data_IF_552877418858
#
_entry.id   IF_552877418858
#
_cell.length_a   1.000
_cell.length_b   1.000
_cell.length_c   1.000
_cell.angle_alpha   90.00
_cell.angle_beta   90.00
_cell.angle_gamma   90.00
#
_symmetry.space_group_name_H-M   'P 1'
#
loop_
_entity.id
_entity.type
_entity.pdbx_description
1 polymer ?
#
# COMPACT_ATOMS: atom_id res chain seq x y z
N UNK A 1 13.28 16.39 0.72
CA UNK A 1 11.97 16.80 1.03
C UNK A 1 11.04 16.03 0.69
N UNK A 2 10.75 15.70 1.51
CA UNK A 2 9.30 14.51 1.75
C UNK A 2 8.45 14.70 0.68
N UNK A 3 8.03 13.79 -0.17
CA UNK A 3 7.17 13.85 -1.39
C UNK A 3 5.90 13.08 -0.72
N UNK A 4 4.67 13.68 -1.28
CA UNK A 4 3.07 12.81 -0.19
C UNK A 4 2.67 12.55 -1.38
N UNK A 5 2.36 11.50 -1.50
CA UNK A 5 0.72 10.97 -2.38
C UNK A 5 -0.29 10.69 -1.46
N UNK A 6 -1.66 10.71 -2.23
CA UNK A 6 -3.00 10.31 -1.04
C UNK A 6 -3.77 8.90 -1.68
N UNK A 7 -4.17 8.82 -0.90
CA UNK A 7 -4.58 6.76 -0.77
C UNK A 7 -5.99 7.21 -0.89
N UNK A 8 -6.52 6.87 -2.65
CA UNK A 8 -8.11 7.44 -2.58
C UNK A 8 -8.92 6.61 -2.62
N UNK A 9 -8.21 5.19 -1.67
CA UNK A 9 -9.22 4.54 -1.21
C UNK A 9 -9.99 4.49 0.07
N UNK A 10 -9.49 5.68 0.62
CA UNK A 10 -10.03 6.30 2.13
C UNK A 10 -10.27 7.54 2.33
N UNK A 11 -9.02 8.22 1.94
CA UNK A 11 -9.38 10.02 1.32
C UNK A 11 -10.66 10.16 0.39
N UNK A 12 -11.09 11.15 0.12
CA UNK A 12 -12.35 11.31 -0.67
C UNK A 12 -13.08 10.64 -0.82
N UNK A 13 -13.40 9.41 -0.10
CA UNK A 13 -14.30 8.36 -0.35
C UNK A 13 -16.27 9.16 -0.63
N UNK A 14 -16.49 10.50 -0.13
CA UNK A 14 -17.21 11.19 -0.05
C UNK A 14 -17.95 11.58 -1.64
N UNK A 15 -17.12 11.13 -2.73
CA UNK A 15 -16.95 11.29 -4.01
C UNK A 15 -16.55 9.98 -4.56
N UNK A 16 -17.71 9.49 -5.86
CA UNK A 16 -17.75 8.37 -6.77
C UNK A 16 -15.54 8.16 -7.32
N UNK A 17 -15.89 7.31 -7.45
CA UNK A 17 -14.07 7.32 -7.40
C UNK A 17 -13.28 7.41 -8.87
N UNK A 18 -14.20 7.75 -9.68
CA UNK A 18 -13.45 8.25 -10.83
C UNK A 18 -13.48 9.85 -10.82
N UNK A 19 -14.05 10.33 -9.68
CA UNK A 19 -13.88 11.92 -9.69
C UNK A 19 -12.86 11.86 -8.37
N UNK A 20 -12.32 11.02 -7.59
CA UNK A 20 -11.07 10.91 -6.51
C UNK A 20 -9.92 11.54 -7.57
N UNK A 21 -9.60 11.10 -8.33
CA UNK A 21 -8.37 11.61 -9.05
C UNK A 21 -8.19 13.67 -9.04
N UNK A 22 -9.33 13.74 -9.83
CA UNK A 22 -9.64 15.26 -9.90
C UNK A 22 -9.47 15.91 -8.81
N UNK A 23 -9.97 15.62 -7.55
CA UNK A 23 -10.07 16.45 -6.43
C UNK A 23 -9.08 16.02 -5.67
N UNK A 24 -8.28 14.92 -5.23
CA UNK A 24 -6.90 15.13 -5.15
C UNK A 24 -5.84 16.42 -5.41
N UNK A 25 -6.14 16.05 -7.19
CA UNK A 25 -5.78 17.05 -7.61
C UNK A 25 -5.88 18.61 -7.30
N UNK A 26 -7.26 19.18 -7.41
CA UNK A 26 -7.67 20.38 -7.02
C UNK A 26 -7.20 20.75 -5.34
N UNK A 27 -6.63 19.58 -4.53
CA UNK A 27 -6.10 19.99 -3.28
C UNK A 27 -4.72 20.03 -3.10
N UNK A 28 -3.68 19.92 -4.61
CA UNK A 28 -2.65 20.28 -4.21
C UNK A 28 -1.44 19.17 -4.62
N UNK A 29 -2.48 17.81 -4.38
CA UNK A 29 -1.12 16.51 -4.56
C UNK A 29 -1.12 15.69 -6.99
N UNK A 30 0.21 15.73 -6.69
CA UNK A 30 0.58 15.24 -8.09
C UNK A 30 0.60 13.86 -8.02
N UNK A 31 0.16 13.03 -7.01
CA UNK A 31 0.47 11.77 -6.89
C UNK A 31 -0.20 11.06 -5.87
N UNK A 32 -0.73 10.00 -6.25
CA UNK A 32 -1.73 9.58 -5.48
C UNK A 32 -1.35 7.67 -5.76
N UNK A 33 -2.41 7.06 -4.46
CA UNK A 33 -2.41 6.11 -4.36
C UNK A 33 -3.68 5.05 -4.44
N UNK A 34 -3.72 3.51 -4.72
CA UNK A 34 -4.91 3.14 -4.55
C UNK A 34 -5.15 1.29 -3.72
N UNK A 35 -5.91 1.41 -3.28
CA UNK A 35 -6.07 -0.12 -2.89
C UNK A 35 -7.02 -0.80 -4.39
N UNK A 36 -6.89 -1.90 -4.27
CA UNK A 36 -7.69 -2.26 -5.73
C UNK A 36 -9.15 -1.80 -5.75
N UNK A 37 -9.41 -1.13 -6.81
CA UNK A 37 -11.05 -0.48 -6.62
C UNK A 37 -12.08 -1.07 -7.11
N UNK A 38 -11.81 -1.94 -7.51
CA UNK A 38 -12.86 -2.98 -7.58
C UNK A 38 -13.10 -3.99 -7.24
N UNK A 39 -14.56 -4.77 -7.03
CA UNK A 39 -15.07 -5.48 -6.30
C UNK A 39 -14.63 -7.01 -6.36
N UNK A 40 -14.16 -7.12 -7.89
CA UNK A 40 -13.30 -8.77 -7.92
C UNK A 40 -12.41 -8.35 -8.82
N UNK A 41 -11.63 -9.60 -8.70
CA UNK A 41 -10.09 -9.54 -9.31
C UNK A 41 -9.89 -9.39 -10.91
N UNK A 42 -10.87 -9.21 -11.39
CA UNK A 42 -10.27 -9.17 -13.05
C UNK A 42 -11.72 -8.01 -13.36
N UNK A 43 -11.82 -7.17 -13.51
CA UNK A 43 -12.97 -6.50 -13.57
C UNK A 43 -12.89 -5.99 -15.32
N UNK A 44 -14.13 -5.48 -15.93
CA UNK A 44 -14.32 -5.57 -17.19
C UNK A 44 -13.64 -4.28 -18.01
N UNK A 45 -13.18 -4.63 -18.98
CA UNK A 45 -12.15 -3.91 -19.61
C UNK A 45 -12.40 -2.33 -19.47
N UNK A 46 -13.47 -2.08 -19.59
CA UNK A 46 -14.40 -0.56 -20.25
C UNK A 46 -14.34 0.26 -18.51
N UNK A 47 -14.18 -0.78 -17.15
CA UNK A 47 -14.11 0.00 -15.69
C UNK A 47 -12.99 0.35 -15.79
N UNK A 48 -11.81 -0.71 -16.21
CA UNK A 48 -10.02 -0.02 -16.28
C UNK A 48 -10.17 0.83 -16.76
N UNK A 49 -10.81 1.08 -18.54
CA UNK A 49 -10.39 2.03 -18.92
C UNK A 49 -10.82 3.40 -18.70
N UNK A 50 -12.09 3.50 -17.83
CA UNK A 50 -12.78 4.44 -17.30
C UNK A 50 -11.62 5.38 -15.97
N UNK A 51 -11.16 4.05 -15.21
CA UNK A 51 -10.37 4.91 -13.80
C UNK A 51 -8.98 5.20 -15.11
N UNK A 52 -8.12 4.32 -15.35
CA UNK A 52 -7.61 5.25 -16.72
C UNK A 52 -7.13 6.44 -16.79
N UNK A 53 -8.54 6.55 -17.80
CA UNK A 53 -9.03 8.02 -18.05
C UNK A 53 -9.05 8.96 -16.89
N UNK A 54 -9.79 8.93 -16.22
CA UNK A 54 -9.64 9.85 -14.40
C UNK A 54 -8.37 10.07 -14.48
N UNK A 55 -7.80 9.62 -13.68
CA UNK A 55 -6.60 9.45 -13.53
C UNK A 55 -5.30 10.38 -14.38
N UNK A 56 -5.55 9.96 -15.73
CA UNK A 56 -4.88 10.55 -16.66
C UNK A 56 -5.45 11.96 -16.91
N UNK A 57 -6.62 12.57 -16.98
CA UNK A 57 -7.50 13.52 -17.11
C UNK A 57 -6.90 14.36 -15.92
N UNK A 58 -6.95 13.85 -14.54
CA UNK A 58 -6.65 14.59 -13.70
C UNK A 58 -5.51 15.29 -13.78
N UNK A 59 -4.56 14.45 -14.31
CA UNK A 59 -2.47 14.45 -14.47
C UNK A 59 -2.00 14.07 -13.38
N UNK A 60 -2.41 13.63 -12.09
CA UNK A 60 -1.99 12.64 -11.64
C UNK A 60 -1.05 11.47 -11.62
N UNK A 61 -0.40 11.51 -10.81
CA UNK A 61 0.38 10.00 -11.26
C UNK A 61 0.16 8.98 -10.00
N UNK A 62 -0.27 7.71 -10.82
CA UNK A 62 -0.72 6.47 -9.47
C UNK A 62 1.07 6.05 -9.13
N UNK A 63 1.25 6.11 -8.01
CA UNK A 63 2.31 5.63 -7.33
C UNK A 63 2.59 4.34 -6.49
N UNK A 64 1.23 4.00 -6.11
CA UNK A 64 0.92 2.58 -5.20
C UNK A 64 0.01 2.44 -5.66
N UNK A 65 -0.19 1.28 -6.03
CA UNK A 65 -1.10 0.29 -6.34
C UNK A 65 -1.49 -1.01 -5.47
N UNK A 66 -2.32 -1.77 -4.47
CA UNK A 66 -2.72 -2.63 -3.93
C UNK A 66 -3.24 -4.03 -4.94
N UNK A 67 -2.81 -5.13 -5.07
CA UNK A 67 -3.19 -6.10 -5.38
C UNK A 67 -4.95 -6.47 -4.73
N UNK A 68 -5.58 -7.41 -5.75
CA UNK A 68 -6.89 -7.53 -5.10
C UNK A 68 -7.02 -7.97 -3.52
N UNK A 69 -7.64 -7.91 -2.67
CA UNK A 69 -7.00 -8.18 -1.19
C UNK A 69 -8.69 -9.09 -0.51
N UNK A 70 -9.43 -9.20 -1.33
CA UNK A 70 -10.93 -9.97 -1.30
C UNK A 70 -11.48 -8.54 -0.49
N UNK A 71 -13.06 -9.29 0.05
CA UNK A 71 -14.11 -8.52 0.84
C UNK A 71 -13.45 -7.63 2.13
N UNK A 72 -12.60 -6.51 2.04
CA UNK A 72 -12.00 -5.61 2.59
C UNK A 72 -12.85 -5.37 3.94
N UNK A 73 -14.14 -5.20 3.73
CA UNK A 73 -15.16 -4.43 3.87
C UNK A 73 -15.68 -5.68 5.21
N UNK A 74 -15.70 -6.66 4.55
CA UNK A 74 -16.24 -8.09 5.25
C UNK A 74 -15.05 -8.83 5.98
N UNK A 75 -14.09 -8.52 6.42
CA UNK A 75 -12.91 -8.13 7.10
C UNK A 75 -11.26 -9.44 6.32
N UNK A 76 -11.75 -9.52 4.92
CA UNK A 76 -10.66 -9.69 4.50
C UNK A 76 -9.50 -8.76 4.46
N UNK A 77 -8.43 -9.47 4.27
CA UNK A 77 -7.00 -8.95 4.22
C UNK A 77 -5.94 -9.39 3.25
N UNK A 78 -6.26 -9.34 2.25
CA UNK A 78 -5.20 -10.19 1.54
C UNK A 78 -5.77 -11.85 1.00
N UNK A 79 -5.15 -12.00 -0.19
CA UNK A 79 -5.26 -13.57 -0.75
C UNK A 79 -4.12 -14.38 -0.76
N UNK A 80 -3.06 -13.24 -0.97
CA UNK A 80 -1.73 -14.33 -1.24
C UNK A 80 -1.00 -15.66 -0.35
N UNK A 81 -2.36 -15.77 0.63
CA UNK A 81 -1.66 -17.15 1.49
C UNK A 81 -3.23 -17.68 1.76
N UNK A 82 -4.11 -17.79 1.21
CA UNK A 82 -5.72 -18.02 0.81
C UNK A 82 -5.64 -19.34 0.04
N UNK A 83 -5.36 -20.87 0.15
CA UNK A 83 -6.01 -21.90 -0.42
C UNK A 83 -7.18 -21.31 -1.52
N UNK A 84 -8.17 -21.38 -0.87
CA UNK A 84 -9.29 -21.45 -1.72
C UNK A 84 -9.51 -20.18 -2.12
N UNK A 85 -8.69 -19.36 -2.61
CA UNK A 85 -8.72 -18.30 -2.88
C UNK A 85 -7.51 -18.26 -4.28
N UNK A 86 -6.69 -19.21 -4.15
CA UNK A 86 -5.75 -18.56 -4.99
C UNK A 86 -5.71 -18.43 -6.28
N UNK A 87 -6.44 -18.97 -7.29
CA UNK A 87 -6.57 -18.91 -8.81
C UNK A 87 -7.04 -17.19 -8.61
N UNK A 88 -7.85 -16.51 -8.00
CA UNK A 88 -8.43 -15.35 -8.00
C UNK A 88 -7.22 -14.50 -7.57
N UNK A 89 -6.13 -14.38 -6.89
CA UNK A 89 -5.00 -13.93 -6.37
C UNK A 89 -4.20 -13.90 -7.82
N UNK A 90 -3.85 -15.37 -8.27
CA UNK A 90 -3.45 -15.43 -10.13
C UNK A 90 -3.89 -14.26 -11.01
N UNK A 91 -5.49 -14.56 -11.09
CA UNK A 91 -5.95 -13.54 -12.18
C UNK A 91 -5.43 -12.21 -12.04
N UNK A 92 -6.04 -11.91 -10.88
CA UNK A 92 -5.47 -10.39 -10.70
C UNK A 92 -4.00 -9.94 -11.08
N UNK A 93 -2.95 -10.44 -10.51
CA UNK A 93 -1.66 -10.18 -10.26
C UNK A 93 -1.65 -9.51 -12.04
N UNK A 94 -2.25 -10.29 -13.35
CA UNK A 94 -1.56 -9.64 -14.52
C UNK A 94 -2.66 -8.39 -14.99
N UNK A 95 -3.91 -8.63 -14.44
CA UNK A 95 -4.85 -7.27 -14.21
C UNK A 95 -4.01 -5.98 -13.39
N UNK A 96 -4.08 -6.19 -12.29
CA UNK A 96 -3.26 -5.26 -11.51
C UNK A 96 -1.90 -4.51 -12.43
N UNK A 97 -0.90 -5.38 -13.15
CA UNK A 97 0.19 -5.14 -13.32
C UNK A 97 -0.22 -4.11 -14.61
N UNK A 98 -0.89 -4.69 -15.05
CA UNK A 98 -1.20 -4.04 -16.66
C UNK A 98 -2.14 -2.47 -16.49
N UNK A 99 -3.09 -2.41 -15.43
CA UNK A 99 -2.94 -1.12 -14.96
C UNK A 99 -1.67 -0.14 -14.35
N UNK A 100 -1.01 -1.00 -13.75
CA UNK A 100 0.24 -0.15 -13.16
C UNK A 100 1.09 0.19 -14.28
N UNK A 101 1.08 -0.93 -15.46
CA UNK A 101 1.93 -0.11 -16.52
C UNK A 101 1.60 1.18 -17.24
N UNK A 102 -0.09 0.99 -17.63
CA UNK A 102 -0.89 2.02 -17.89
C UNK A 102 -0.59 3.39 -17.78
N UNK A 103 -1.09 3.25 -16.19
CA UNK A 103 -0.34 4.62 -15.64
C UNK A 103 1.13 4.84 -14.91
N UNK A 104 1.82 4.07 -15.29
CA UNK A 104 3.48 4.09 -14.84
C UNK A 104 3.73 4.12 -13.16
N UNK A 105 2.81 3.23 -12.30
CA UNK A 105 2.88 2.88 -11.58
C UNK A 105 4.26 1.70 -11.12
N UNK A 106 4.56 1.57 -10.19
CA UNK A 106 5.78 0.64 -10.19
C UNK A 106 5.80 -0.01 -8.55
N UNK A 107 4.89 0.49 -8.01
CA UNK A 107 4.73 -0.08 -6.77
C UNK A 107 3.43 -0.93 -6.05
N UNK A 108 3.63 -2.50 -5.90
CA UNK A 108 2.24 -2.95 -6.00
C UNK A 108 2.15 -3.70 -4.48
N UNK A 109 1.59 -3.54 -3.65
CA UNK A 109 0.78 -4.08 -1.88
C UNK A 109 0.46 -5.35 -2.29
N UNK A 110 1.08 -6.37 -1.69
CA UNK A 110 0.04 -7.63 -1.95
C UNK A 110 0.05 -8.01 -0.41
N UNK A 111 -0.85 -7.59 0.14
CA UNK A 111 -1.71 -8.04 1.21
C UNK A 111 -1.65 -9.73 1.66
N UNK A 112 -0.82 -9.98 2.74
CA UNK A 112 -0.45 -11.52 2.90
C UNK A 112 -1.51 -12.47 3.09
N UNK A 113 -2.83 -12.10 3.89
CA UNK A 113 -3.95 -12.64 3.51
C UNK A 113 -4.06 -13.29 5.55
N UNK A 114 -4.89 -13.66 5.85
CA UNK A 114 -5.45 -13.97 7.40
C UNK A 114 -5.35 -15.53 7.19
N UNK A 115 -4.85 -15.50 8.41
CA UNK A 115 -4.96 -17.03 8.40
C UNK A 115 -6.30 -17.76 8.80
N UNK A 116 -6.27 -19.22 8.12
CA UNK A 116 -7.45 -19.69 7.84
C UNK A 116 -7.54 -21.00 8.49
N UNK A 117 -9.01 -21.58 8.98
CA UNK A 117 -9.04 -22.96 9.97
C UNK A 117 -8.63 -23.99 9.18
N UNK A 118 -8.92 -23.62 7.62
CA UNK A 118 -8.93 -24.75 7.17
C UNK A 118 -7.29 -25.48 6.14
N UNK A 119 -6.87 -24.44 6.30
CA UNK A 119 -5.29 -24.75 6.20
C UNK A 119 -4.49 -24.46 7.07
N UNK A 120 -2.98 -25.32 6.91
CA UNK A 120 -1.98 -25.43 8.11
C UNK A 120 -1.00 -24.00 7.83
N UNK A 121 -0.86 -23.30 9.13
CA UNK A 121 0.40 -22.08 8.47
C UNK A 121 1.30 -21.78 7.50
N UNK A 122 2.08 -22.96 7.43
CA UNK A 122 3.09 -23.76 6.99
C UNK A 122 2.65 -23.96 5.48
N UNK A 123 1.54 -24.44 5.24
CA UNK A 123 0.82 -24.75 3.84
C UNK A 123 0.19 -23.27 2.89
N UNK A 124 0.38 -22.15 3.73
CA UNK A 124 -0.16 -21.00 4.21
C UNK A 124 0.68 -20.30 3.77
N UNK A 125 2.38 -20.70 4.13
CA UNK A 125 3.37 -19.39 3.96
C UNK A 125 3.80 -20.52 2.93
N UNK A 126 3.93 -21.13 1.83
CA UNK A 126 4.37 -21.81 1.27
C UNK A 126 3.39 -21.70 -0.10
N UNK A 127 2.04 -21.19 -0.17
CA UNK A 127 1.41 -20.55 -0.90
C UNK A 127 2.03 -19.50 -1.21
N UNK A 128 2.04 -18.66 -0.08
CA UNK A 128 2.16 -17.40 0.02
C UNK A 128 3.53 -16.79 -0.73
N UNK A 129 4.64 -17.60 -0.66
CA UNK A 129 5.90 -17.82 -1.67
C UNK A 129 5.50 -17.96 -3.18
N UNK A 130 4.94 -18.97 -3.54
CA UNK A 130 4.54 -19.18 -4.48
C UNK A 130 4.03 -18.29 -5.60
N UNK A 131 2.67 -17.37 -4.30
CA UNK A 131 1.96 -16.24 -5.03
C UNK A 131 2.82 -15.01 -5.33
N UNK A 132 3.53 -14.69 -4.35
CA UNK A 132 4.30 -13.59 -4.33
C UNK A 132 5.81 -13.89 -5.48
N UNK A 133 6.09 -14.64 -5.61
CA UNK A 133 6.73 -15.17 -6.64
C UNK A 133 6.56 -14.97 -7.82
N UNK A 134 4.93 -15.13 -7.98
CA UNK A 134 4.33 -15.23 -9.62
C UNK A 134 3.82 -13.41 -10.09
N UNK A 135 3.65 -12.84 -8.94
CA UNK A 135 3.49 -10.82 -8.30
C UNK A 135 4.60 -10.32 -8.86
N UNK A 136 5.76 -11.33 -8.42
CA UNK A 136 7.25 -10.43 -8.16
C UNK A 136 7.82 -10.46 -9.59
N UNK A 137 7.28 -11.96 -10.31
CA UNK A 137 7.90 -12.00 -11.73
C UNK A 137 6.98 -10.98 -12.70
N UNK A 138 6.03 -10.92 -12.60
CA UNK A 138 5.05 -10.12 -13.24
C UNK A 138 5.36 -8.45 -12.92
N UNK A 139 5.30 -7.79 -11.48
CA UNK A 139 5.65 -7.05 -11.33
C UNK A 139 7.08 -6.12 -12.13
N UNK A 140 8.08 -7.40 -12.07
CA UNK A 140 9.26 -7.17 -13.18
C UNK A 140 9.19 -7.17 -14.06
N UNK A 141 8.71 -7.11 -14.57
CA UNK A 141 8.18 -7.33 -16.18
C UNK A 141 8.45 -5.26 -17.06
N UNK A 142 7.85 -4.77 -16.07
CA UNK A 142 7.55 -3.60 -15.51
C UNK A 142 8.39 -2.27 -15.03
N UNK A 143 9.51 -3.32 -14.94
CA UNK A 143 10.36 -3.07 -13.39
C UNK A 143 9.11 -2.70 -12.02
N UNK A 144 8.71 -3.18 -11.75
CA UNK A 144 7.82 -2.53 -10.47
C UNK A 144 8.54 -4.16 -9.03
N UNK A 145 8.06 -3.29 -7.98
CA UNK A 145 8.53 -3.76 -7.10
C UNK A 145 6.73 -4.26 -6.62
N UNK A 146 6.91 -5.51 -5.88
CA UNK A 146 6.20 -5.99 -4.86
C UNK A 146 6.49 -5.82 -3.21
N UNK A 147 5.77 -4.78 -2.56
CA UNK A 147 5.20 -4.49 -1.59
C UNK A 147 5.03 -5.48 -0.28
N UNK A 148 5.10 -5.84 1.17
CA UNK A 148 4.82 -6.35 1.81
C UNK A 148 5.04 -5.61 3.29
N UNK A 149 3.32 -5.77 3.70
CA UNK A 149 3.39 -4.77 4.64
C UNK A 149 2.64 -5.81 6.35
N UNK A 150 3.02 -5.07 7.36
CA UNK A 150 2.60 -5.51 8.48
C UNK A 150 1.25 -4.68 8.67
N UNK A 151 0.21 -5.68 9.41
CA UNK A 151 -1.15 -4.72 9.37
C UNK A 151 -1.72 -5.14 11.05
N UNK A 152 -2.19 -4.14 11.04
CA UNK A 152 -3.20 -4.14 12.81
C UNK A 152 -4.69 -4.05 12.36
N UNK A 153 -4.89 -4.34 13.50
CA UNK A 153 -6.66 -4.54 13.37
C UNK A 153 -7.56 -5.66 12.85
N UNK A 154 -6.43 -6.67 12.76
CA UNK A 154 -6.75 -7.92 11.85
C UNK A 154 -6.24 -8.74 12.71
N UNK A 155 -6.71 -9.46 13.73
CA UNK A 155 -6.08 -10.69 14.64
C UNK A 155 -5.26 -11.93 14.13
N UNK A 156 -6.30 -12.40 12.88
CA UNK A 156 -5.17 -13.44 12.35
C UNK A 156 -4.31 -13.00 10.52
N UNK A 157 -4.40 -11.67 10.75
CA UNK A 157 -3.32 -11.48 9.56
C UNK A 157 -1.95 -11.87 10.47
N UNK A 158 -0.94 -12.16 10.05
CA UNK A 158 0.09 -12.89 10.62
C UNK A 158 1.44 -12.52 10.84
N UNK A 159 1.35 -11.19 9.79
CA UNK A 159 2.63 -9.84 9.62
C UNK A 159 2.06 -8.98 10.49
N UNK A 160 2.85 -8.92 11.90
CA UNK A 160 2.57 -7.41 12.67
C UNK A 160 3.11 -6.58 12.61
N UNK A 161 4.41 -7.22 12.80
CA UNK A 161 6.21 -6.36 12.84
C UNK A 161 6.97 -5.84 11.49
N UNK A 162 7.70 -4.84 11.46
CA UNK A 162 8.55 -4.85 10.19
C UNK A 162 9.79 -5.96 10.08
N UNK A 163 9.68 -6.38 11.35
CA UNK A 163 10.62 -7.89 11.47
C UNK A 163 9.76 -8.86 10.77
N UNK A 164 8.48 -9.25 10.65
CA UNK A 164 7.73 -10.23 10.34
C UNK A 164 7.72 -10.24 8.89
N UNK A 165 7.50 -8.70 8.22
CA UNK A 165 7.58 -8.66 6.76
C UNK A 165 8.87 -8.40 6.08
N UNK A 166 9.84 -7.98 6.30
CA UNK A 166 11.36 -8.37 6.24
C UNK A 166 11.74 -9.73 6.17
N UNK A 167 11.12 -10.34 7.19
CA UNK A 167 11.12 -12.04 7.08
C UNK A 167 10.67 -12.36 5.99
N UNK A 168 9.77 -11.97 5.21
CA UNK A 168 9.08 -12.69 4.50
C UNK A 168 9.83 -12.27 2.89
N UNK A 169 10.11 -11.44 2.97
CA UNK A 169 11.23 -10.51 1.79
C UNK A 169 12.60 -11.01 1.46
N UNK A 170 12.97 -11.36 2.90
CA UNK A 170 14.13 -12.35 3.04
C UNK A 170 14.18 -14.10 2.43
N UNK A 171 13.36 -14.24 2.76
CA UNK A 171 12.62 -15.59 2.78
C UNK A 171 12.48 -15.73 1.09
N UNK A 172 11.78 -14.49 0.23
CA UNK A 172 11.44 -14.45 -1.43
C UNK A 172 12.92 -14.78 -2.06
N UNK A 173 13.76 -13.50 -1.43
CA UNK A 173 15.34 -13.57 -1.88
C UNK A 173 15.57 -14.86 -2.13
N UNK A 174 15.64 -15.69 -0.24
CA UNK A 174 16.77 -16.83 -0.81
C UNK A 174 16.27 -17.91 -1.03
N UNK A 175 14.97 -18.35 -1.29
CA UNK A 175 14.26 -19.67 -1.56
C UNK A 175 13.61 -19.39 -2.86
N UNK A 176 13.11 -18.00 -3.79
CA UNK A 176 12.78 -17.84 -4.88
C UNK A 176 13.37 -17.31 -5.76
N UNK A 177 14.49 -16.38 -5.11
CA UNK A 177 15.27 -15.71 -6.23
C UNK A 177 14.49 -14.24 -6.32
N UNK A 178 13.74 -14.05 -6.09
CA UNK A 178 12.78 -12.97 -6.34
C UNK A 178 13.21 -11.46 -5.37
N UNK A 179 14.33 -10.55 -6.23
CA UNK A 179 14.82 -9.73 -5.38
C UNK A 179 14.14 -8.24 -5.45
N UNK A 180 12.80 -8.61 -6.22
CA UNK A 180 11.88 -7.12 -6.48
C UNK A 180 11.15 -6.85 -4.94
N UNK A 181 11.36 -7.21 -3.92
CA UNK A 181 10.17 -7.21 -3.00
C UNK A 181 11.22 -6.04 -1.84
N UNK A 182 10.01 -5.20 -1.47
CA UNK A 182 10.43 -4.08 -0.52
C UNK A 182 9.29 -3.99 0.55
N UNK A 183 9.80 -3.74 1.68
CA UNK A 183 8.73 -2.84 2.55
C UNK A 183 8.40 -2.05 2.70
N UNK A 184 6.85 -2.17 3.04
CA UNK A 184 6.21 -1.37 2.73
C UNK A 184 5.89 -1.09 4.82
N UNK A 185 6.76 0.18 4.86
CA UNK A 185 6.53 0.90 5.92
C UNK A 185 5.18 1.76 6.51
N UNK A 186 4.05 1.04 6.54
CA UNK A 186 3.01 2.23 7.63
C UNK A 186 3.39 2.33 8.77
N UNK A 187 3.32 3.67 9.68
CA UNK A 187 3.92 4.04 10.66
C UNK A 187 3.06 3.37 11.36
N UNK A 188 1.43 3.95 11.30
CA UNK A 188 0.33 3.77 11.94
C UNK A 188 0.12 2.06 12.26
N UNK A 189 0.13 1.43 11.21
CA UNK A 189 0.17 -0.06 11.71
C UNK A 189 1.54 -0.87 12.17
N UNK A 190 2.11 -0.54 12.54
CA UNK A 190 3.50 -0.58 13.24
C UNK A 190 3.10 -0.26 14.69
N UNK A 191 3.15 0.88 14.87
CA UNK A 191 2.51 1.31 16.25
C UNK A 191 1.05 1.32 16.95
N UNK A 192 0.19 0.76 16.38
CA UNK A 192 -0.37 -0.15 16.75
C UNK A 192 -0.66 -1.25 17.17
N UNK A 193 0.40 -2.28 16.77
CA UNK A 193 0.77 -3.11 16.82
C UNK A 193 2.23 -3.54 18.09
N UNK A 194 2.17 -2.17 18.46
CA UNK A 194 3.09 -1.88 19.35
C UNK A 194 4.77 -2.29 19.21
N UNK A 195 5.00 -2.12 17.17
CA UNK A 195 6.62 -2.20 17.14
C UNK A 195 7.12 -0.92 17.40
N UNK A 196 8.13 -1.33 18.01
CA UNK A 196 9.47 0.46 17.78
C UNK A 196 9.64 0.81 16.53
N UNK A 197 9.27 1.98 16.30
CA UNK A 197 8.93 2.66 14.95
C UNK A 197 10.64 2.90 14.59
N UNK A 198 11.57 3.27 15.44
CA UNK A 198 12.97 3.62 15.32
C UNK A 198 13.39 2.77 15.31
N UNK A 199 14.05 1.72 15.92
CA UNK A 199 14.20 0.41 15.26
C UNK A 199 14.14 -0.41 14.16
N UNK A 200 12.91 0.04 13.96
CA UNK A 200 12.51 -0.60 12.52
C UNK A 200 12.57 0.53 11.45
N UNK A 201 12.77 1.88 11.51
CA UNK A 201 13.68 2.69 10.97
C UNK A 201 15.34 1.94 10.52
N UNK A 202 16.08 2.25 11.74
CA UNK A 202 17.24 2.26 12.05
C UNK A 202 17.77 0.83 11.34
N UNK A 203 16.70 -0.81 11.39
CA UNK A 203 17.58 -2.23 10.69
C UNK A 203 16.85 -2.50 9.74
N UNK A 204 16.16 -1.50 8.74
CA UNK A 204 15.21 -1.47 7.74
C UNK A 204 15.28 -0.93 6.71
N UNK A 205 15.45 0.83 6.99
CA UNK A 205 15.60 1.80 6.14
C UNK A 205 16.06 1.28 4.51
N UNK A 206 16.56 0.68 4.31
CA UNK A 206 17.34 0.07 3.01
C UNK A 206 16.31 -1.18 2.10
N UNK A 207 15.74 -1.67 3.12
CA UNK A 207 14.20 -2.74 2.81
C UNK A 207 13.16 -1.78 2.15
N UNK A 208 13.22 -0.48 2.63
CA UNK A 208 11.75 0.10 2.65
C UNK A 208 11.47 0.94 0.88
N UNK A 209 10.36 0.35 0.47
CA UNK A 209 9.79 0.20 -1.01
C UNK A 209 8.99 1.39 -0.97
N UNK A 210 8.23 1.99 0.48
CA UNK A 210 7.33 2.71 0.25
C UNK A 210 6.66 2.78 1.72
N UNK A 211 6.31 4.22 2.50
CA UNK A 211 6.10 4.55 3.12
C UNK A 211 4.06 4.89 3.41
N UNK A 212 3.79 4.57 4.45
CA UNK A 212 2.16 5.27 4.87
C UNK A 212 2.27 5.74 6.07
N UNK A 213 1.20 7.07 6.37
CA UNK A 213 1.25 7.48 7.90
C UNK A 213 -0.49 7.48 7.57
N UNK A 214 -0.70 7.33 9.41
CA UNK A 214 -1.82 8.22 10.05
C UNK A 214 -1.73 8.20 11.23
N UNK A 215 -2.30 9.04 12.32
CA UNK A 215 -2.05 8.93 13.40
C UNK A 215 -2.87 8.33 14.22
N UNK A 216 -2.36 7.72 15.60
CA UNK A 216 -2.85 7.23 16.59
C UNK A 216 -3.85 7.21 17.70
N UNK A 217 -5.03 7.07 18.24
CA UNK A 217 -5.58 5.54 17.75
C UNK A 217 -6.50 5.85 16.76
N UNK A 218 -6.46 7.06 15.95
CA UNK A 218 -7.85 7.00 14.92
C UNK A 218 -7.75 6.58 14.10
N UNK A 219 -6.68 6.36 13.46
CA UNK A 219 -6.43 6.62 12.15
C UNK A 219 -6.79 7.48 11.05
N UNK A 220 -6.35 8.74 11.91
CA UNK A 220 -7.20 10.05 11.69
C UNK A 220 -5.67 11.37 10.96
N UNK A 221 -6.43 11.77 10.32
CA UNK A 221 -4.89 13.13 9.74
C UNK A 221 -3.83 12.97 10.77
N UNK A 222 -2.57 13.59 10.68
CA UNK A 222 -1.59 13.90 11.42
C UNK A 222 -1.92 15.06 12.46
N UNK A 223 -1.59 14.77 13.82
CA UNK A 223 -2.07 15.97 14.71
C UNK A 223 -3.13 15.99 15.23
N UNK A 224 -3.72 14.88 15.22
CA UNK A 224 -5.02 14.39 15.66
C UNK A 224 -4.83 13.49 16.73
N UNK A 225 -4.02 12.92 17.21
CA UNK A 225 -3.86 11.48 17.89
C UNK A 225 -2.66 11.56 18.66
N UNK A 226 -1.76 11.40 18.70
CA UNK A 226 -0.36 11.22 19.70
C UNK A 226 0.79 10.73 19.24
N UNK A 227 0.36 10.28 18.02
CA UNK A 227 2.07 9.39 17.50
C UNK A 227 2.34 10.87 16.68
N UNK A 228 4.03 10.68 17.41
CA UNK A 228 5.37 11.62 16.92
C UNK A 228 5.70 11.48 15.43
N UNK A 229 4.99 12.24 14.41
CA UNK A 229 5.50 11.55 12.90
C UNK A 229 6.31 12.53 12.15
N UNK A 230 7.21 13.34 12.97
CA UNK A 230 8.37 14.18 12.48
C UNK A 230 9.19 13.77 12.51
N UNK A 231 9.56 12.94 14.07
CA UNK A 231 11.02 11.85 14.14
C UNK A 231 11.01 10.98 13.21
N UNK A 232 10.12 10.09 13.33
CA UNK A 232 10.47 8.78 11.89
C UNK A 232 10.78 9.27 10.92
N UNK A 233 9.85 9.95 10.24
CA UNK A 233 9.77 10.74 8.63
C UNK A 233 11.13 11.54 8.39
N UNK A 234 11.84 12.40 9.84
CA UNK A 234 13.76 12.74 9.61
C UNK A 234 14.52 11.59 9.74
N UNK A 235 14.02 10.77 10.48
CA UNK A 235 14.90 9.57 10.77
C UNK A 235 15.23 8.96 9.23
N UNK A 236 13.98 8.49 8.36
CA UNK A 236 13.74 7.91 7.09
C UNK A 236 14.21 9.44 6.11
N UNK A 237 14.47 10.07 6.10
CA UNK A 237 15.06 10.69 5.48
C UNK A 237 16.64 11.03 5.31
N UNK A 238 16.95 11.23 6.82
CA UNK A 238 18.46 10.73 7.27
C UNK A 238 18.86 9.62 6.51
N UNK A 239 18.45 8.62 6.42
CA UNK A 239 18.49 7.25 6.58
C UNK A 239 18.84 7.21 4.57
N UNK A 240 18.42 8.06 4.35
CA UNK A 240 18.00 8.43 2.23
C UNK A 240 17.31 8.02 2.08
N UNK A 241 15.86 7.71 2.58
CA UNK A 241 14.63 7.48 1.61
C UNK A 241 13.60 8.44 0.62
N UNK A 242 13.67 8.14 -0.30
CA UNK A 242 13.52 9.80 -1.19
C UNK A 242 11.84 9.06 -2.03
N UNK A 243 11.54 8.35 -1.72
CA UNK A 243 10.64 7.56 -1.66
C UNK A 243 8.97 8.37 -1.82
N UNK A 244 7.90 8.51 -1.75
CA UNK A 244 6.52 8.45 -1.41
C UNK A 244 6.38 8.03 0.21
N UNK A 245 5.12 9.23 0.92
CA UNK A 245 4.52 9.17 1.95
C UNK A 245 3.05 9.09 1.76
N UNK A 246 2.41 7.88 1.77
CA UNK A 246 1.29 7.55 1.24
C UNK A 246 0.02 8.28 2.57
N UNK A 247 -0.66 9.40 2.07
CA UNK A 247 -1.99 9.44 3.25
C UNK A 247 -2.90 8.72 3.37
N UNK A 248 -2.82 8.00 4.54
CA UNK A 248 -3.60 6.54 4.23
C UNK A 248 -4.38 6.35 5.77
N UNK A 249 -5.19 7.58 6.04
CA UNK A 249 -5.99 7.95 7.46
C UNK A 249 -7.17 7.91 6.67
N UNK A 250 -8.54 7.56 7.99
CA UNK A 250 -9.38 8.33 7.78
C UNK A 250 -10.09 10.04 8.32
N UNK A 251 -9.88 10.77 7.30
CA UNK A 251 -10.23 12.06 7.59
C UNK A 251 -11.46 12.26 8.76
N UNK A 252 -11.07 13.01 9.72
CA UNK A 252 -11.75 13.73 10.71
C UNK A 252 -12.97 14.28 10.32
N UNK A 253 -13.01 15.30 8.93
CA UNK A 253 -14.02 15.78 8.66
C UNK A 253 -13.90 15.68 6.97
N UNK A 254 -14.56 16.80 5.95
CA UNK A 254 -13.96 16.59 4.69
C UNK A 254 -12.38 16.31 4.33
N UNK A 255 -12.17 15.15 3.46
CA UNK A 255 -11.33 15.05 2.85
C UNK A 255 -10.49 16.14 2.74
N UNK A 256 -11.18 17.08 1.76
CA UNK A 256 -9.89 18.19 1.36
C UNK A 256 -9.81 19.28 2.58
N UNK A 257 -10.57 19.24 4.06
CA UNK A 257 -10.43 19.97 5.00
C UNK A 257 -9.19 19.21 5.83
N UNK A 258 -8.64 18.04 6.03
CA UNK A 258 -8.05 17.45 6.58
C UNK A 258 -6.30 17.22 6.13
N UNK A 259 -5.86 18.15 5.29
CA UNK A 259 -4.60 18.72 5.11
C UNK A 259 -4.59 19.79 5.54
N UNK A 260 -5.06 20.36 6.46
CA UNK A 260 -4.50 21.70 7.52
C UNK A 260 -2.72 21.51 7.99
N UNK A 261 -2.46 20.05 8.40
CA UNK A 261 -1.03 20.22 8.66
C UNK A 261 -0.33 19.92 8.14
N UNK A 262 -0.57 19.88 6.52
CA UNK A 262 0.62 19.85 5.29
C UNK A 262 0.41 21.02 4.64
N UNK A 263 1.37 21.66 4.53
CA UNK A 263 1.30 23.24 3.71
C UNK A 263 0.80 22.87 1.91
N UNK A 264 0.24 23.97 1.72
CA UNK A 264 0.07 23.61 0.00
C UNK A 264 1.23 23.60 -0.84
N UNK A 265 2.40 23.86 -0.62
CA UNK A 265 3.89 23.92 -1.22
C UNK A 265 4.26 22.34 -0.97
N UNK A 266 4.13 21.59 0.40
CA UNK A 266 4.76 20.66 0.31
C UNK A 266 4.01 19.47 -0.26
N UNK A 267 2.49 19.67 -0.98
CA UNK A 267 1.37 18.37 -1.66
C UNK A 267 1.92 18.16 -2.82
N UNK A 268 2.79 19.14 -3.45
CA UNK A 268 2.87 19.26 -4.94
C UNK A 268 3.64 18.15 -5.50
N UNK A 269 3.69 16.97 -5.89
CA UNK A 269 4.93 16.44 -6.20
C UNK A 269 5.67 17.46 -7.20
N UNK A 270 7.19 17.93 -6.91
CA UNK A 270 7.78 17.94 -7.84
C UNK A 270 8.15 17.55 -8.81
N UNK A 271 8.36 17.80 -10.32
CA UNK A 271 8.94 17.16 -11.32
C UNK A 271 10.11 16.82 -10.93
#
# INVERSE_FOLDING_TARGET
MTRYDVNLSILFTELPLLERPAAARSAGFGAIELWWPFDVAVPPDRDVDALVAAVEDAGVQLVGLNFFAGDMAGGDRGLVSWPARAAEFRDNVDATVAVGARLGCRAFNALYGNRVDDAAPEEQDDLAAEQLALAAAAAGRIGGTVLIEAVSGAPRYPLKTAADAVGVIDRMDQEMGAANLAFLCDLYHLAVNGDDLDKAIERYSDRIGHVQIADVPGRNEPGTGSLDLDRPLDELAAAGYDGWVGLEYKPSGASADSFGWLPPGQRAARP
#
